data_IF_036027142912
#
_entry.id   IF_036027142912
#
_cell.length_a   1.000
_cell.length_b   1.000
_cell.length_c   1.000
_cell.angle_alpha   90.00
_cell.angle_beta   90.00
_cell.angle_gamma   90.00
#
_symmetry.space_group_name_H-M   'P 1'
#
loop_
_entity.id
_entity.type
_entity.pdbx_description
1 polymer ?
#
# COMPACT_ATOMS: atom_id res chain seq x y z
N UNK A 1 14.01 -98.23 2.11
CA UNK A 1 15.28 -98.15 3.05
C UNK A 1 16.01 -96.59 2.37
N UNK A 2 16.35 -95.71 3.17
CA UNK A 2 17.56 -94.61 2.66
C UNK A 2 17.02 -93.52 1.35
N UNK A 3 16.37 -92.35 1.56
CA UNK A 3 17.22 -91.43 2.40
C UNK A 3 17.50 -90.95 1.15
N UNK A 4 16.64 -89.35 0.63
CA UNK A 4 18.23 -88.10 0.23
C UNK A 4 16.47 -86.89 0.22
N UNK A 5 16.82 -86.72 1.10
CA UNK A 5 15.83 -85.00 1.57
C UNK A 5 17.34 -84.05 0.89
N UNK A 6 16.66 -82.90 0.05
CA UNK A 6 17.79 -81.75 -0.22
C UNK A 6 17.25 -81.00 0.26
N UNK A 7 17.67 -80.42 0.96
CA UNK A 7 16.98 -78.96 2.01
C UNK A 7 17.81 -77.47 1.08
N UNK A 8 17.19 -77.15 0.47
CA UNK A 8 17.97 -75.76 -0.35
C UNK A 8 16.88 -74.67 0.97
N UNK A 9 17.80 -74.26 1.36
CA UNK A 9 17.46 -72.87 2.20
C UNK A 9 17.92 -71.56 1.10
N UNK A 10 16.56 -70.99 1.63
CA UNK A 10 16.38 -69.50 0.86
C UNK A 10 16.61 -68.50 1.92
N UNK A 11 17.82 -68.16 1.53
CA UNK A 11 18.14 -66.56 2.23
C UNK A 11 17.08 -65.72 2.08
N UNK A 12 16.15 -65.65 2.72
CA UNK A 12 15.24 -63.92 2.66
C UNK A 12 15.78 -63.15 3.28
N UNK A 13 16.55 -62.24 2.15
CA UNK A 13 16.88 -60.95 2.66
C UNK A 13 16.15 -59.66 2.45
N UNK A 14 15.98 -59.26 3.91
CA UNK A 14 14.98 -58.51 4.23
C UNK A 14 15.76 -57.12 3.66
N UNK A 15 15.18 -56.33 2.36
CA UNK A 15 15.55 -55.01 2.05
C UNK A 15 15.55 -54.24 3.14
N UNK A 16 16.58 -53.49 3.71
CA UNK A 16 16.89 -52.31 4.23
C UNK A 16 16.35 -51.17 4.48
N UNK A 17 14.78 -51.26 4.99
CA UNK A 17 14.09 -49.71 4.94
C UNK A 17 14.97 -48.76 5.09
N UNK A 18 15.75 -48.08 4.00
CA UNK A 18 15.99 -46.77 4.50
C UNK A 18 15.01 -46.00 4.57
N UNK A 19 14.38 -45.41 5.62
CA UNK A 19 13.42 -44.06 5.75
C UNK A 19 13.63 -42.92 4.82
N UNK A 20 13.35 -43.55 3.94
CA UNK A 20 12.63 -42.28 3.10
C UNK A 20 12.11 -41.27 4.01
N UNK A 21 13.59 -39.95 4.49
CA UNK A 21 13.21 -38.92 4.68
C UNK A 21 12.21 -37.99 3.62
N UNK A 22 11.55 -37.84 3.69
CA UNK A 22 10.61 -36.92 3.30
C UNK A 22 10.82 -35.77 2.92
N UNK A 23 11.92 -35.53 2.15
CA UNK A 23 11.93 -34.15 2.12
C UNK A 23 11.05 -32.85 1.74
N UNK A 24 11.04 -32.14 2.67
CA UNK A 24 9.32 -31.27 2.93
C UNK A 24 9.48 -30.95 1.90
N UNK A 25 8.78 -30.37 1.20
CA UNK A 25 8.43 -29.56 0.07
C UNK A 25 8.67 -27.95 0.09
N UNK A 26 9.74 -27.16 -0.41
CA UNK A 26 9.48 -25.28 0.36
C UNK A 26 8.45 -24.93 0.40
N UNK A 27 8.31 -24.47 1.30
CA UNK A 27 6.39 -23.92 1.41
C UNK A 27 6.80 -22.01 1.61
N UNK A 28 6.19 -21.51 0.90
CA UNK A 28 5.95 -19.78 1.55
C UNK A 28 5.10 -19.51 2.24
N UNK A 29 5.14 -19.11 3.37
CA UNK A 29 4.47 -18.80 4.41
C UNK A 29 4.27 -17.33 4.42
N UNK A 30 3.30 -16.24 4.68
CA UNK A 30 2.33 -15.32 5.26
C UNK A 30 2.37 -15.25 6.92
N UNK A 31 3.53 -14.77 7.34
CA UNK A 31 2.97 -14.36 9.00
C UNK A 31 3.61 -12.89 9.15
N UNK A 32 2.62 -12.47 9.84
CA UNK A 32 3.27 -11.60 10.99
C UNK A 32 4.18 -11.90 12.15
N UNK A 33 4.19 -12.84 12.92
CA UNK A 33 4.80 -13.35 14.08
C UNK A 33 6.17 -13.18 14.13
N UNK A 34 6.71 -13.84 12.69
CA UNK A 34 8.25 -14.37 12.30
C UNK A 34 9.01 -13.52 12.93
N UNK A 35 8.90 -12.42 12.84
CA UNK A 35 9.95 -11.18 13.41
C UNK A 35 9.21 -9.78 13.54
N UNK A 36 9.90 -9.81 14.58
CA UNK A 36 10.13 -8.30 14.88
C UNK A 36 10.57 -6.95 14.57
N UNK A 37 9.88 -5.78 14.16
CA UNK A 37 10.19 -5.24 13.71
C UNK A 37 11.12 -4.10 14.62
N UNK A 38 12.22 -4.26 14.70
CA UNK A 38 13.06 -3.32 16.29
C UNK A 38 12.89 -1.58 15.80
N UNK A 39 13.33 -1.19 14.62
CA UNK A 39 13.64 -0.14 13.98
C UNK A 39 13.14 0.09 12.56
N UNK A 40 12.17 1.26 11.93
CA UNK A 40 12.06 2.16 12.64
C UNK A 40 10.58 1.86 13.97
N UNK A 41 10.82 1.79 14.86
CA UNK A 41 9.75 1.91 15.95
C UNK A 41 8.26 2.95 15.49
N UNK A 42 7.42 1.92 16.00
CA UNK A 42 5.98 2.59 15.62
C UNK A 42 5.39 3.16 16.71
N UNK A 43 4.71 4.10 16.48
CA UNK A 43 4.41 5.27 15.00
C UNK A 43 5.71 5.81 15.01
N UNK A 44 6.31 6.40 13.83
CA UNK A 44 7.43 7.31 13.60
C UNK A 44 7.38 8.22 12.28
N UNK A 45 7.61 9.51 12.52
CA UNK A 45 7.91 10.07 11.62
C UNK A 45 9.44 10.14 11.27
N UNK A 46 9.73 9.52 10.04
CA UNK A 46 10.82 9.54 9.66
C UNK A 46 11.53 10.84 9.12
N UNK A 47 12.36 11.55 9.92
CA UNK A 47 13.00 12.86 9.24
C UNK A 47 14.49 12.90 8.63
N UNK A 48 14.62 13.52 8.00
CA UNK A 48 16.09 13.66 7.45
C UNK A 48 15.99 13.07 5.59
N UNK A 49 16.75 11.92 5.32
CA UNK A 49 17.32 11.48 4.30
C UNK A 49 17.67 10.12 4.27
N UNK A 50 17.41 9.42 5.64
CA UNK A 50 17.48 8.04 5.95
C UNK A 50 16.94 7.73 7.07
N UNK A 51 17.08 6.04 7.41
CA UNK A 51 16.35 5.91 8.69
C UNK A 51 17.03 3.93 8.55
N UNK A 52 17.83 4.04 9.93
CA UNK A 52 18.10 2.67 9.93
C UNK A 52 16.63 1.63 10.35
N UNK A 53 16.45 0.41 9.97
CA UNK A 53 15.66 -0.61 9.15
C UNK A 53 16.41 -1.94 10.42
N UNK A 54 15.71 -2.70 11.21
CA UNK A 54 16.38 -3.44 11.97
C UNK A 54 15.10 -4.31 12.37
N UNK A 55 14.94 -5.69 12.53
CA UNK A 55 14.50 -6.97 12.63
C UNK A 55 15.19 -8.29 13.27
N UNK A 56 14.32 -8.62 14.16
CA UNK A 56 14.40 -9.92 15.14
C UNK A 56 13.47 -10.76 14.79
N UNK A 57 14.21 -12.06 14.34
CA UNK A 57 13.72 -13.05 13.76
C UNK A 57 13.45 -13.60 14.96
N UNK A 58 12.38 -14.38 15.11
CA UNK A 58 12.20 -15.38 15.99
C UNK A 58 12.41 -17.24 15.51
N UNK A 59 12.65 -17.19 14.58
CA UNK A 59 13.22 -18.56 13.72
C UNK A 59 14.78 -18.56 13.33
N UNK A 60 15.19 -19.77 13.04
CA UNK A 60 16.54 -19.71 12.33
C UNK A 60 16.59 -18.90 10.71
N UNK A 61 17.19 -18.24 10.97
CA UNK A 61 17.37 -17.89 9.18
C UNK A 61 18.86 -18.08 8.65
N UNK A 62 18.35 -18.47 7.56
CA UNK A 62 19.10 -18.68 6.69
C UNK A 62 20.15 -17.07 5.90
N UNK A 63 18.81 -16.74 5.83
CA UNK A 63 19.09 -15.38 4.64
C UNK A 63 18.18 -14.34 5.13
N UNK A 64 17.82 -13.34 5.31
CA UNK A 64 16.83 -11.69 5.33
C UNK A 64 17.12 -11.07 4.57
N UNK A 65 15.76 -10.69 3.65
CA UNK A 65 15.67 -9.14 3.00
C UNK A 65 14.70 -8.70 3.79
N UNK A 66 15.46 -7.28 3.63
CA UNK A 66 14.75 -6.32 4.47
C UNK A 66 13.88 -5.32 3.53
N UNK A 67 12.90 -5.03 3.54
CA UNK A 67 11.84 -4.53 2.27
C UNK A 67 11.67 -3.26 2.79
N UNK A 68 11.25 -2.13 1.78
CA UNK A 68 10.57 -0.95 2.31
C UNK A 68 9.69 -0.66 1.06
N UNK A 69 8.41 -0.67 1.55
CA UNK A 69 6.83 -0.69 0.32
C UNK A 69 6.09 0.55 0.57
N UNK A 70 6.30 1.34 -0.50
CA UNK A 70 5.82 2.62 -0.47
C UNK A 70 4.87 2.94 -2.03
N UNK A 71 4.13 4.36 -1.58
CA UNK A 71 3.11 3.96 -3.13
C UNK A 71 4.52 4.81 -4.62
N UNK A 72 3.75 4.28 -5.36
CA UNK A 72 2.98 3.50 -6.28
C UNK A 72 3.59 2.00 -6.05
N UNK A 73 3.11 1.43 -5.23
CA UNK A 73 3.52 -0.10 -4.75
C UNK A 73 4.99 -0.75 -5.66
N UNK A 74 5.79 0.47 -4.73
CA UNK A 74 7.04 0.04 -5.23
C UNK A 74 7.82 -0.64 -3.60
N UNK A 75 8.56 -1.60 -4.31
CA UNK A 75 9.21 -2.24 -3.37
C UNK A 75 10.90 -2.12 -3.27
N UNK A 76 11.37 -1.40 -2.31
CA UNK A 76 12.80 -1.51 -2.34
C UNK A 76 13.15 -2.58 -1.20
N UNK A 77 14.73 -3.25 -1.88
CA UNK A 77 14.91 -4.18 -1.31
C UNK A 77 15.73 -3.41 -0.58
N UNK A 78 16.13 -3.04 0.78
CA UNK A 78 17.30 -2.38 1.55
C UNK A 78 18.09 -3.18 1.49
N UNK A 79 18.43 -4.31 2.27
CA UNK A 79 19.30 -5.30 2.19
C UNK A 79 18.93 -6.84 2.01
N UNK A 80 20.27 -7.59 1.96
CA UNK A 80 19.92 -8.91 1.61
C UNK A 80 20.70 -9.55 2.72
N UNK A 81 20.70 -9.97 4.04
CA UNK A 81 21.62 -10.17 5.40
C UNK A 81 21.81 -11.83 5.76
N UNK A 82 22.87 -12.17 5.75
CA UNK A 82 23.18 -13.78 6.00
C UNK A 82 23.05 -14.04 7.42
N UNK A 83 23.57 -12.99 8.45
CA UNK A 83 24.03 -13.14 9.99
C UNK A 83 23.28 -11.66 11.01
N UNK A 84 23.50 -11.82 12.24
CA UNK A 84 22.74 -10.84 12.80
C UNK A 84 24.00 -9.73 13.19
N UNK A 85 23.47 -8.75 13.96
CA UNK A 85 22.45 -8.22 13.86
C UNK A 85 21.63 -8.03 12.27
N UNK A 86 20.04 -8.38 12.14
CA UNK A 86 19.58 -8.28 10.86
C UNK A 86 18.93 -6.68 10.88
N UNK A 87 20.07 -5.77 10.29
CA UNK A 87 19.79 -4.51 9.98
C UNK A 87 20.71 -3.64 8.92
N UNK A 88 20.12 -3.04 7.97
CA UNK A 88 20.46 -1.92 7.23
C UNK A 88 19.95 -0.70 6.86
N UNK A 89 20.32 0.70 6.47
CA UNK A 89 20.19 1.92 6.56
C UNK A 89 19.21 1.83 5.25
N UNK A 90 18.23 2.07 4.88
CA UNK A 90 17.82 2.97 3.74
C UNK A 90 17.22 4.25 3.74
N UNK A 91 17.81 4.41 2.15
CA UNK A 91 17.71 6.03 1.83
C UNK A 91 16.90 6.55 1.06
N UNK A 92 15.92 7.57 1.46
CA UNK A 92 14.68 8.16 0.75
C UNK A 92 14.37 9.38 -0.15
N UNK A 93 16.14 9.97 0.57
CA UNK A 93 16.06 11.22 0.15
C UNK A 93 15.67 11.82 -1.63
N UNK A 94 15.62 10.69 -2.45
CA UNK A 94 14.89 10.86 -3.48
C UNK A 94 13.41 10.74 -3.82
N UNK A 95 12.87 10.30 -2.42
CA UNK A 95 11.07 9.69 -2.63
C UNK A 95 10.70 10.84 -2.24
N UNK A 96 9.69 11.25 -3.18
CA UNK A 96 8.81 12.12 -2.97
C UNK A 96 7.62 12.37 -1.01
N UNK A 97 7.74 13.78 -0.49
CA UNK A 97 7.48 13.85 0.37
C UNK A 97 5.84 13.27 0.80
N UNK A 98 4.98 12.82 -0.41
CA UNK A 98 3.77 11.97 -0.52
C UNK A 98 3.39 10.70 -0.47
N UNK A 99 4.43 9.97 -1.19
CA UNK A 99 4.44 8.90 -0.98
C UNK A 99 4.21 7.71 0.11
N UNK A 100 3.37 8.17 1.30
CA UNK A 100 4.06 7.92 2.97
C UNK A 100 2.54 6.91 3.18
N UNK A 101 1.02 7.35 2.68
CA UNK A 101 -0.24 7.05 3.07
C UNK A 101 0.65 5.05 2.84
N UNK A 102 1.19 4.64 2.35
CA UNK A 102 1.67 3.09 1.76
C UNK A 102 2.70 2.88 2.33
N UNK A 103 3.84 3.67 3.10
CA UNK A 103 4.74 3.41 3.54
C UNK A 103 5.05 1.97 4.53
N UNK A 104 5.67 0.82 4.28
CA UNK A 104 5.91 -0.14 4.94
C UNK A 104 7.15 -0.38 5.30
N UNK A 105 7.51 -0.58 6.34
CA UNK A 105 9.02 -2.04 6.19
C UNK A 105 8.51 -3.73 6.69
N UNK A 106 9.10 -4.46 5.69
CA UNK A 106 8.88 -5.38 5.16
C UNK A 106 9.90 -6.39 5.77
N UNK A 107 9.66 -7.87 5.48
CA UNK A 107 10.70 -8.78 5.64
C UNK A 107 10.98 -10.58 4.66
N UNK A 108 11.36 -10.42 4.37
CA UNK A 108 11.54 -11.92 3.71
C UNK A 108 12.37 -12.73 4.35
N UNK A 109 11.98 -13.74 4.91
CA UNK A 109 12.99 -14.63 6.09
C UNK A 109 13.17 -15.97 4.82
N UNK A 110 14.34 -16.24 4.76
CA UNK A 110 14.76 -17.57 3.95
C UNK A 110 15.63 -18.49 5.19
N UNK A 111 13.88 -19.83 5.44
CA UNK A 111 14.77 -20.58 6.73
C UNK A 111 15.56 -21.34 5.76
N UNK A 112 16.79 -22.00 7.12
CA UNK A 112 17.81 -23.23 6.02
C UNK A 112 16.81 -24.96 5.94
N UNK A 113 15.73 -24.56 6.31
CA UNK A 113 14.99 -25.66 5.84
C UNK A 113 14.54 -25.39 3.84
N UNK A 114 14.80 -24.54 3.88
CA UNK A 114 13.96 -24.40 2.26
C UNK A 114 12.55 -23.33 2.62
N UNK A 115 12.24 -23.41 3.35
CA UNK A 115 10.63 -22.50 4.13
C UNK A 115 11.22 -21.27 3.40
N UNK A 116 10.05 -20.47 3.07
CA UNK A 116 9.85 -19.02 3.06
C UNK A 116 8.87 -18.10 3.56
N UNK A 117 9.58 -17.74 4.79
CA UNK A 117 8.68 -16.74 5.52
C UNK A 117 9.05 -14.77 4.89
N UNK A 118 6.93 -14.70 4.51
CA UNK A 118 7.28 -13.69 3.87
C UNK A 118 6.16 -12.12 5.18
N UNK A 119 6.72 -11.08 5.70
CA UNK A 119 5.81 -10.52 6.22
C UNK A 119 3.99 -9.87 5.14
N UNK A 120 3.54 -10.11 5.76
CA UNK A 120 2.16 -9.54 4.99
C UNK A 120 2.02 -8.19 4.92
N UNK A 121 1.57 -7.51 4.35
CA UNK A 121 1.02 -5.91 4.07
C UNK A 121 0.92 -5.38 5.35
N UNK A 122 2.24 -4.70 6.30
CA UNK A 122 2.28 -4.49 7.43
C UNK A 122 1.17 -2.59 7.54
N UNK A 123 0.39 -2.85 8.26
CA UNK A 123 0.05 -1.47 8.62
C UNK A 123 0.71 -0.31 8.39
N UNK A 124 0.21 0.83 7.83
CA UNK A 124 0.88 1.90 7.43
C UNK A 124 1.30 2.71 9.36
N UNK A 125 2.41 2.85 9.16
CA UNK A 125 3.03 3.34 10.68
C UNK A 125 4.12 4.24 10.47
N UNK A 126 4.39 4.86 9.64
CA UNK A 126 5.42 5.48 9.16
C UNK A 126 5.17 6.67 7.97
N UNK A 127 5.95 7.81 8.08
CA UNK A 127 5.72 9.23 7.48
C UNK A 127 7.32 10.12 7.27
N UNK A 128 7.35 10.19 5.74
CA UNK A 128 8.59 10.83 5.93
C UNK A 128 8.69 12.02 6.02
N UNK A 129 8.96 13.25 7.34
CA UNK A 129 8.86 14.20 7.53
C UNK A 129 9.93 15.18 7.17
N UNK A 130 10.25 15.54 6.03
CA UNK A 130 12.00 16.44 6.20
C UNK A 130 11.42 17.84 6.14
N UNK A 131 10.87 18.37 7.04
CA UNK A 131 10.45 19.89 7.93
C UNK A 131 10.99 20.76 6.17
N UNK A 132 10.65 19.90 5.04
CA UNK A 132 11.05 20.22 3.54
C UNK A 132 9.53 21.55 3.37
N UNK A 133 9.66 22.97 3.03
CA UNK A 133 8.59 23.94 2.91
C UNK A 133 8.45 23.57 1.78
N UNK A 134 8.49 22.97 0.78
CA UNK A 134 8.25 22.68 -0.21
C UNK A 134 8.25 21.41 -0.97
N UNK A 135 6.52 20.81 -1.27
CA UNK A 135 6.45 19.94 -2.09
C UNK A 135 7.51 19.73 -3.29
N UNK A 136 7.65 18.70 -3.79
CA UNK A 136 8.49 17.80 -4.60
C UNK A 136 7.78 18.14 -5.64
N UNK A 137 6.34 17.52 -5.52
CA UNK A 137 5.72 17.65 -7.17
C UNK A 137 4.42 18.48 -6.55
N UNK A 138 3.94 19.32 -7.53
CA UNK A 138 3.00 20.19 -7.76
C UNK A 138 1.83 20.04 -9.27
N UNK A 139 0.62 20.36 -8.72
CA UNK A 139 -0.05 19.84 -9.51
C UNK A 139 -0.66 20.78 -10.20
N UNK A 140 -0.77 21.58 -11.71
CA UNK A 140 -1.50 22.11 -12.04
C UNK A 140 -2.99 21.88 -12.19
N UNK A 141 -3.74 22.60 -11.16
CA UNK A 141 -5.72 21.93 -10.90
C UNK A 141 -6.42 23.38 -11.85
N UNK A 142 -7.18 23.46 -12.39
CA UNK A 142 -7.16 24.81 -13.40
C UNK A 142 -8.63 25.07 -12.61
N UNK A 143 -8.86 25.71 -12.96
CA UNK A 143 -10.53 26.34 -12.66
C UNK A 143 -11.21 26.23 -13.18
N UNK A 144 -12.71 26.13 -12.92
CA UNK A 144 -13.93 25.62 -13.95
C UNK A 144 -14.80 26.57 -13.44
N UNK A 145 -15.81 26.90 -14.86
CA UNK A 145 -16.42 28.02 -14.45
C UNK A 145 -17.87 27.97 -13.07
N UNK A 146 -18.30 26.53 -13.80
CA UNK A 146 -19.37 26.22 -12.50
C UNK A 146 -19.29 24.58 -12.50
N UNK A 147 -19.70 24.39 -11.26
CA UNK A 147 -20.00 22.71 -10.86
C UNK A 147 -20.93 21.96 -11.78
N UNK A 148 -21.62 22.70 -12.40
CA UNK A 148 -22.19 22.36 -13.89
C UNK A 148 -21.49 21.90 -15.35
N UNK A 149 -20.09 22.32 -15.06
CA UNK A 149 -18.92 22.21 -16.11
C UNK A 149 -18.45 20.95 -16.08
N UNK A 150 -18.32 19.99 -15.21
CA UNK A 150 -17.82 18.81 -15.29
C UNK A 150 -18.97 17.91 -15.12
N UNK A 151 -19.44 16.95 -16.08
CA UNK A 151 -20.42 15.89 -15.27
C UNK A 151 -19.47 14.65 -15.10
N UNK A 152 -20.27 14.12 -13.32
CA UNK A 152 -19.56 12.73 -12.81
C UNK A 152 -20.76 11.91 -13.34
N UNK A 153 -20.11 11.10 -14.42
CA UNK A 153 -20.84 9.79 -15.04
C UNK A 153 -20.12 8.57 -15.48
N UNK A 154 -18.93 8.41 -14.96
CA UNK A 154 -17.83 7.91 -14.79
C UNK A 154 -17.12 7.84 -16.42
N UNK A 155 -17.52 8.43 -17.25
CA UNK A 155 -16.98 8.61 -18.46
C UNK A 155 -15.37 9.97 -18.79
N UNK A 156 -14.57 9.23 -18.86
CA UNK A 156 -13.50 10.61 -18.79
C UNK A 156 -13.03 11.37 -20.29
N UNK A 157 -14.29 11.18 -21.09
CA UNK A 157 -14.18 11.61 -22.50
C UNK A 157 -14.18 13.64 -22.43
N UNK A 158 -14.87 13.97 -21.52
CA UNK A 158 -14.38 15.08 -21.49
C UNK A 158 -12.86 15.84 -20.89
N UNK A 159 -12.56 14.69 -19.95
CA UNK A 159 -11.33 14.77 -18.82
C UNK A 159 -10.28 15.18 -19.94
N UNK A 160 -9.86 14.74 -21.51
CA UNK A 160 -9.09 14.88 -21.86
C UNK A 160 -8.50 16.35 -22.40
N UNK A 161 -9.42 17.16 -22.09
CA UNK A 161 -8.67 18.47 -22.08
C UNK A 161 -7.91 18.90 -20.75
N UNK A 162 -7.62 17.95 -19.97
CA UNK A 162 -7.21 18.21 -18.81
C UNK A 162 -5.79 17.53 -19.13
N UNK A 163 -4.66 18.21 -18.28
CA UNK A 163 -3.47 17.72 -18.19
C UNK A 163 -3.23 16.19 -17.64
N UNK A 164 -3.42 15.45 -17.97
CA UNK A 164 -2.91 13.91 -17.00
C UNK A 164 -1.56 13.87 -16.70
N UNK A 165 -1.71 13.28 -15.37
CA UNK A 165 -0.71 12.99 -14.19
C UNK A 165 -0.70 11.80 -13.81
N UNK A 166 0.59 11.07 -14.03
CA UNK A 166 0.97 9.72 -13.82
C UNK A 166 0.67 9.42 -11.95
N UNK A 167 -0.29 8.58 -11.76
CA UNK A 167 -0.24 7.65 -10.39
C UNK A 167 0.66 6.68 -10.71
N UNK A 168 2.13 6.91 -10.25
CA UNK A 168 2.93 5.66 -10.53
C UNK A 168 2.88 5.01 -12.02
N UNK A 169 2.99 3.37 -12.18
CA UNK A 169 2.81 3.15 -13.59
C UNK A 169 1.71 2.35 -13.66
N UNK A 170 1.00 2.96 -12.65
CA UNK A 170 -0.67 1.52 -13.25
C UNK A 170 -1.93 2.68 -13.32
N UNK A 171 -1.66 3.52 -13.20
CA UNK A 171 -2.94 4.64 -13.54
C UNK A 171 -2.81 6.38 -13.93
N UNK A 172 -3.17 7.03 -14.29
CA UNK A 172 -3.55 8.57 -14.60
C UNK A 172 -4.83 9.46 -14.00
N UNK A 173 -4.34 10.36 -13.33
CA UNK A 173 -5.43 11.31 -12.65
C UNK A 173 -5.51 12.89 -13.57
N UNK A 174 -6.81 13.35 -13.45
CA UNK A 174 -6.73 14.70 -14.12
C UNK A 174 -7.45 15.27 -12.95
N UNK A 175 -7.34 16.62 -12.72
CA UNK A 175 -7.91 17.20 -11.50
C UNK A 175 -8.46 18.73 -12.31
N UNK A 176 -9.83 19.15 -11.51
CA UNK A 176 -9.98 20.72 -11.95
C UNK A 176 -10.68 20.75 -10.54
N UNK A 177 -11.35 22.30 -10.80
CA UNK A 177 -11.82 22.82 -9.32
C UNK A 177 -12.62 23.99 -9.54
N UNK A 178 -13.92 24.34 -8.78
CA UNK A 178 -15.00 25.23 -8.51
C UNK A 178 -14.89 25.92 -7.46
N UNK A 179 -15.22 26.97 -7.32
CA UNK A 179 -15.79 27.38 -5.81
C UNK A 179 -16.29 26.62 -5.01
N UNK A 180 -17.01 25.46 -4.88
CA UNK A 180 -17.58 24.52 -4.25
C UNK A 180 -16.99 23.47 -4.16
N UNK A 181 -15.93 23.01 -5.21
CA UNK A 181 -15.75 21.38 -5.11
C UNK A 181 -14.24 20.89 -6.14
N UNK A 182 -13.71 20.14 -5.56
CA UNK A 182 -12.39 19.63 -6.06
C UNK A 182 -12.97 18.58 -7.14
N UNK A 183 -12.68 18.53 -8.23
CA UNK A 183 -13.16 17.10 -9.45
C UNK A 183 -11.74 16.33 -10.15
N UNK A 184 -12.21 15.10 -9.51
CA UNK A 184 -10.99 14.08 -10.25
C UNK A 184 -11.24 13.31 -10.84
N UNK A 185 -10.34 12.58 -11.99
CA UNK A 185 -10.57 11.24 -12.83
C UNK A 185 -9.31 10.72 -13.18
N UNK A 186 -9.56 9.69 -12.71
CA UNK A 186 -8.81 8.50 -12.58
C UNK A 186 -9.11 7.19 -13.49
N UNK A 187 -8.01 7.34 -14.19
CA UNK A 187 -8.28 5.82 -15.00
C UNK A 187 -6.56 4.37 -14.57
N UNK A 188 -7.43 3.68 -14.23
CA UNK A 188 -5.99 2.88 -13.93
C UNK A 188 -6.31 1.46 -14.58
N UNK A 189 -5.15 0.99 -15.05
CA UNK A 189 -4.99 -0.28 -15.63
C UNK A 189 -4.68 -1.10 -14.66
N UNK A 190 -5.05 -2.24 -14.72
CA UNK A 190 -5.47 -3.37 -13.79
C UNK A 190 -5.74 -4.48 -14.73
N UNK A 191 -5.39 -5.72 -14.76
CA UNK A 191 -5.45 -6.93 -15.18
C UNK A 191 -6.39 -7.59 -14.11
N UNK A 192 -6.64 -7.15 -13.06
CA UNK A 192 -7.15 -8.51 -11.95
C UNK A 192 -7.83 -7.36 -11.04
N UNK A 193 -9.10 -7.04 -11.54
CA UNK A 193 -10.24 -6.39 -10.37
C UNK A 193 -10.61 -6.60 -9.34
N UNK A 194 -10.17 -6.95 -8.10
CA UNK A 194 -10.88 -7.41 -7.03
C UNK A 194 -11.81 -6.51 -5.80
N UNK A 195 -12.63 -6.99 -4.84
CA UNK A 195 -12.92 -6.07 -3.97
C UNK A 195 -12.49 -5.31 -3.29
N UNK A 196 -11.58 -5.19 -3.19
CA UNK A 196 -9.54 -4.68 -1.94
C UNK A 196 -9.70 -3.50 -2.85
N UNK A 197 -9.48 -3.58 -4.74
CA UNK A 197 -9.09 -2.09 -5.12
C UNK A 197 -9.57 -0.84 -5.23
N UNK A 198 -9.05 -0.18 -4.86
CA UNK A 198 -9.50 1.37 -4.35
C UNK A 198 -8.57 2.53 -4.83
N UNK A 199 -9.50 3.54 -5.44
CA UNK A 199 -8.16 4.89 -5.02
C UNK A 199 -8.54 5.25 -4.06
N UNK A 200 -7.54 5.84 -2.78
CA UNK A 200 -7.69 7.03 -2.15
C UNK A 200 -7.01 8.41 -2.73
N UNK A 201 -8.28 9.00 -2.10
CA UNK A 201 -7.31 10.42 -2.25
C UNK A 201 -7.53 11.17 -1.35
N UNK A 202 -6.37 12.14 -1.30
CA UNK A 202 -5.86 12.20 0.47
C UNK A 202 -5.45 14.11 0.00
N UNK A 203 -6.37 14.53 1.73
CA UNK A 203 -6.41 15.96 1.27
C UNK A 203 -5.68 16.34 2.72
N UNK A 204 -4.69 17.52 2.72
CA UNK A 204 -4.15 18.70 3.82
C UNK A 204 -4.74 19.82 3.10
N UNK A 205 -6.28 20.57 3.26
CA UNK A 205 -6.31 21.53 2.81
C UNK A 205 -5.55 22.96 3.20
N UNK A 206 -4.99 22.77 4.72
CA UNK A 206 -4.39 23.54 5.70
C UNK A 206 -3.20 23.48 4.79
N UNK A 207 -2.37 22.58 4.69
CA UNK A 207 -0.66 22.10 4.84
C UNK A 207 -0.13 22.14 5.48
N UNK A 208 -0.70 21.87 6.48
CA UNK A 208 0.17 21.65 8.09
C UNK A 208 0.96 20.62 7.90
N UNK A 209 1.59 19.54 6.80
CA UNK A 209 1.69 18.47 7.23
C UNK A 209 1.93 17.78 8.46
N UNK A 210 0.77 17.92 9.03
CA UNK A 210 0.72 17.28 10.19
C UNK A 210 0.59 15.82 9.82
N UNK A 211 0.75 14.52 10.52
CA UNK A 211 0.80 13.25 11.14
C UNK A 211 -0.63 12.91 10.66
N UNK A 212 -1.07 12.96 9.72
CA UNK A 212 -2.02 12.44 8.72
C UNK A 212 -3.73 12.00 9.62
N UNK A 213 -3.50 12.66 11.14
CA UNK A 213 -4.49 12.80 11.73
C UNK A 213 -5.25 14.07 12.56
N UNK A 214 -4.69 15.00 11.51
CA UNK A 214 -5.29 16.16 11.89
C UNK A 214 -6.73 16.58 11.88
N UNK A 215 -7.07 17.62 12.45
CA UNK A 215 -9.02 17.76 12.52
C UNK A 215 -9.51 18.25 10.57
N UNK A 216 -8.45 18.61 9.63
CA UNK A 216 -8.76 19.07 8.44
C UNK A 216 -8.00 18.15 7.42
N UNK A 217 -7.59 16.89 8.10
CA UNK A 217 -6.72 15.78 7.16
C UNK A 217 -8.07 14.61 7.06
N UNK A 218 -8.06 14.44 5.01
CA UNK A 218 -9.02 13.27 4.76
C UNK A 218 -8.42 12.51 3.84
N UNK A 219 -8.82 11.11 4.04
CA UNK A 219 -8.80 10.57 3.08
C UNK A 219 -10.03 9.78 2.63
N UNK A 220 -10.68 9.68 0.97
CA UNK A 220 -11.51 9.34 0.79
C UNK A 220 -11.06 8.02 -0.43
N UNK A 221 -11.78 7.48 -0.21
CA UNK A 221 -11.89 6.22 -1.35
C UNK A 221 -12.52 5.37 -1.92
N UNK A 222 -11.88 5.13 -3.05
CA UNK A 222 -13.70 4.77 -4.40
C UNK A 222 -12.81 3.77 -5.00
N UNK A 223 -13.88 2.68 -4.68
CA UNK A 223 -13.70 1.14 -5.15
C UNK A 223 -13.84 0.80 -6.95
N UNK A 224 -14.13 0.14 -7.45
CA UNK A 224 -14.70 -0.51 -8.66
C UNK A 224 -15.82 -0.50 -8.71
N UNK A 225 -16.29 -0.88 -7.85
CA UNK A 225 -17.66 -1.77 -7.62
C UNK A 225 -18.90 -0.65 -6.46
N UNK A 226 -18.74 0.54 -6.99
CA UNK A 226 -19.17 1.79 -5.91
C UNK A 226 -19.25 1.46 -4.80
N UNK A 227 -18.14 1.41 -3.94
CA UNK A 227 -17.86 1.35 -2.45
C UNK A 227 -16.81 2.41 -3.08
N UNK A 228 -17.62 3.49 -1.73
CA UNK A 228 -16.69 4.42 -1.36
C UNK A 228 -16.87 4.87 0.48
N UNK A 229 -15.61 5.22 1.04
CA UNK A 229 -15.48 4.90 2.66
C UNK A 229 -14.55 6.70 2.76
N UNK A 230 -15.00 7.65 3.38
CA UNK A 230 -13.93 8.52 3.94
C UNK A 230 -13.49 7.92 5.29
N UNK A 231 -12.56 8.93 5.53
CA UNK A 231 -11.97 8.53 6.82
C UNK A 231 -10.73 9.29 7.18
N UNK A 232 -10.18 9.97 8.64
CA UNK A 232 -9.14 9.97 8.91
C UNK A 232 -8.25 9.17 9.71
N UNK A 233 -7.22 9.39 9.49
CA UNK A 233 -6.25 8.36 10.06
C UNK A 233 -5.15 8.68 11.30
N UNK A 234 -5.33 8.14 12.45
CA UNK A 234 -4.70 8.38 13.32
C UNK A 234 -3.30 7.27 13.32
N UNK A 235 -1.86 8.17 13.18
CA UNK A 235 -1.07 6.91 13.39
C UNK A 235 -1.52 6.39 14.90
N UNK A 236 -1.87 5.06 14.88
CA UNK A 236 -2.37 4.03 16.07
C UNK A 236 -1.15 3.30 16.80
N UNK A 237 -1.26 3.06 18.25
CA UNK A 237 0.05 2.05 18.70
C UNK A 237 -0.69 0.87 17.90
N UNK A 238 -0.09 0.21 16.72
CA UNK A 238 -0.70 -1.00 16.37
C UNK A 238 -1.53 -0.93 15.13
N UNK A 239 -2.36 -0.50 15.02
CA UNK A 239 -3.55 -0.62 13.31
C UNK A 239 -3.78 0.74 13.43
N UNK A 240 -3.62 1.67 12.67
CA UNK A 240 -4.13 3.06 12.00
C UNK A 240 -5.56 3.01 12.82
N UNK A 241 -5.76 3.79 13.91
CA UNK A 241 -7.09 3.82 14.00
C UNK A 241 -7.92 5.12 13.13
N UNK A 242 -9.23 5.02 12.65
CA UNK A 242 -9.77 5.83 11.73
C UNK A 242 -10.23 6.49 13.25
N UNK A 243 -9.56 7.85 12.93
CA UNK A 243 -9.62 8.57 14.52
C UNK A 243 -10.51 9.51 14.17
N UNK A 244 -11.63 9.77 13.10
CA UNK A 244 -12.99 10.42 13.19
C UNK A 244 -13.53 9.86 11.91
N UNK A 245 -14.68 9.35 12.41
CA UNK A 245 -16.13 8.72 11.53
C UNK A 245 -16.61 10.19 11.52
N UNK A 246 -16.45 11.75 10.88
CA UNK A 246 -17.57 12.06 10.03
C UNK A 246 -17.38 10.70 8.87
N UNK A 247 -18.56 10.22 9.23
CA UNK A 247 -19.20 8.94 7.83
C UNK A 247 -19.71 10.13 6.66
N UNK A 248 -19.04 10.86 6.51
CA UNK A 248 -19.47 11.43 4.97
C UNK A 248 -20.47 10.47 4.48
N UNK A 249 -21.81 10.48 4.32
CA UNK A 249 -22.73 9.62 3.65
C UNK A 249 -21.99 9.69 2.11
N UNK A 250 -20.82 9.66 1.83
CA UNK A 250 -20.40 9.62 0.13
C UNK A 250 -21.07 9.69 -0.43
N UNK A 251 -22.27 8.33 -0.56
CA UNK A 251 -23.41 8.19 -1.52
C UNK A 251 -24.25 9.83 -1.32
N UNK A 252 -24.62 10.54 -0.80
CA UNK A 252 -25.29 11.32 -0.50
C UNK A 252 -24.44 13.00 -0.65
N UNK A 253 -23.31 13.35 -0.01
CA UNK A 253 -22.55 14.03 0.14
C UNK A 253 -21.33 14.52 -1.30
N UNK A 254 -21.16 12.91 -2.05
CA UNK A 254 -20.13 13.66 -2.86
C UNK A 254 -20.82 12.76 -4.18
N UNK A 255 -20.49 13.61 -5.59
CA UNK A 255 -20.87 13.21 -6.57
C UNK A 255 -19.78 12.04 -7.33
N UNK A 256 -19.99 10.95 -7.24
CA UNK A 256 -19.17 10.42 -8.02
C UNK A 256 -19.16 8.83 -8.75
N UNK A 257 -18.82 8.31 -9.39
CA UNK A 257 -18.97 7.16 -10.74
C UNK A 257 -17.87 6.40 -10.88
N UNK A 258 -17.77 4.97 -10.37
CA UNK A 258 -16.94 4.29 -11.09
C UNK A 258 -17.11 3.43 -12.34
N UNK A 259 -16.61 3.50 -13.43
CA UNK A 259 -16.78 2.24 -14.34
C UNK A 259 -16.11 1.26 -14.84
N UNK A 260 -16.07 0.27 -15.00
CA UNK A 260 -15.01 -1.02 -15.40
C UNK A 260 -14.83 -0.56 -17.04
N UNK A 261 -13.68 -1.01 -17.22
CA UNK A 261 -13.16 -0.43 -18.68
C UNK A 261 -12.69 -1.70 -19.32
N UNK A 262 -11.88 -2.01 -20.12
CA UNK A 262 -11.27 -3.13 -21.12
C UNK A 262 -9.71 -3.55 -20.19
N UNK A 263 -9.38 -2.34 -20.02
CA UNK A 263 -7.90 -2.82 -18.91
C UNK A 263 -7.86 -2.08 -17.91
N UNK A 264 -9.21 -2.34 -17.25
CA UNK A 264 -8.70 -2.12 -15.85
C UNK A 264 -10.02 -1.11 -15.08
N UNK A 265 -10.01 0.32 -15.28
CA UNK A 265 -11.35 1.06 -14.26
C UNK A 265 -11.18 2.48 -14.19
N UNK A 266 -12.56 3.38 -14.45
CA UNK A 266 -11.84 4.84 -13.92
C UNK A 266 -12.88 4.95 -12.76
N UNK A 267 -13.11 6.28 -12.12
CA UNK A 267 -13.27 7.03 -11.14
C UNK A 267 -13.64 8.27 -12.15
N UNK A 268 -14.86 8.84 -11.15
CA UNK A 268 -14.98 10.59 -11.36
C UNK A 268 -15.56 10.72 -10.39
N UNK A 269 -15.18 11.96 -9.51
CA UNK A 269 -15.68 12.31 -8.31
C UNK A 269 -15.42 13.80 -8.54
N UNK A 270 -16.54 14.48 -7.44
CA UNK A 270 -16.82 15.54 -7.47
C UNK A 270 -17.09 15.98 -5.91
N UNK A 271 -15.69 16.03 -5.53
CA UNK A 271 -15.70 16.36 -3.92
C UNK A 271 -15.84 17.63 -3.37
N UNK A 272 -17.05 18.10 -2.13
CA UNK A 272 -17.48 19.67 -2.11
C UNK A 272 -15.90 19.81 -1.00
N UNK A 273 -15.76 21.31 -0.77
CA UNK A 273 -14.61 21.50 0.17
C UNK A 273 -15.15 21.39 1.52
N UNK A 274 -16.56 21.41 1.55
CA UNK A 274 -17.33 21.35 2.71
C UNK A 274 -17.37 19.85 3.89
N UNK A 275 -16.97 19.03 2.73
CA UNK A 275 -16.17 17.44 2.92
C UNK A 275 -15.00 17.68 3.50
N UNK A 276 -14.00 18.20 2.98
CA UNK A 276 -12.63 18.17 3.60
C UNK A 276 -12.49 18.70 5.12
N UNK A 277 -13.22 20.01 5.32
CA UNK A 277 -12.92 20.80 6.15
C UNK A 277 -13.76 21.70 6.57
N UNK A 278 -13.77 22.23 7.73
CA UNK A 278 -14.66 23.62 8.01
C UNK A 278 -14.43 25.02 6.93
N UNK A 279 -13.56 24.79 5.98
CA UNK A 279 -13.43 25.77 5.08
C UNK A 279 -14.34 25.68 4.12
N UNK A 280 -14.97 26.90 3.83
CA UNK A 280 -16.18 27.01 3.17
C UNK A 280 -15.68 27.30 1.59
N UNK A 281 -14.35 27.76 1.46
CA UNK A 281 -13.97 27.73 0.67
C UNK A 281 -12.34 27.30 -0.08
N UNK A 282 -11.59 26.73 -1.03
CA UNK A 282 -10.51 26.74 -0.83
C UNK A 282 -9.24 27.64 -1.09
N UNK A 283 -8.09 27.34 -0.52
CA UNK A 283 -7.08 27.91 -0.10
C UNK A 283 -6.18 28.28 -2.06
N UNK A 284 -5.72 29.04 -2.27
CA UNK A 284 -4.92 29.01 -3.58
C UNK A 284 -4.15 27.79 -3.84
N UNK A 285 -3.53 27.40 -2.47
CA UNK A 285 -2.64 26.28 -2.66
C UNK A 285 -3.51 25.30 -1.58
N UNK A 286 -3.18 23.93 -2.00
CA UNK A 286 -4.21 23.06 -1.07
C UNK A 286 -3.43 21.75 -1.59
N UNK A 287 -2.86 21.25 -0.03
CA UNK A 287 -2.06 19.72 0.09
C UNK A 287 -3.24 18.51 -0.70
N UNK A 288 -2.93 18.14 -1.68
CA UNK A 288 -3.00 16.34 -1.74
C UNK A 288 -2.34 15.70 -2.91
N UNK A 289 -3.18 14.47 -2.40
CA UNK A 289 -2.25 13.42 -3.41
C UNK A 289 -3.16 12.34 -3.74
N UNK A 290 -3.07 10.87 -4.65
CA UNK A 290 -3.74 10.01 -4.91
C UNK A 290 -3.01 9.06 -4.99
N UNK A 291 -3.37 7.61 -4.43
CA UNK A 291 -3.08 6.63 -4.31
C UNK A 291 -3.89 5.75 -5.30
N UNK A 292 -3.08 4.12 -5.81
CA UNK A 292 -4.07 2.99 -6.11
C UNK A 292 -3.51 1.72 -5.53
N UNK A 293 -4.53 1.67 -4.57
CA UNK A 293 -4.33 0.40 -3.67
C UNK A 293 -5.00 -0.97 -4.58
N UNK A 294 -4.05 -1.84 -4.56
CA UNK A 294 -4.18 -3.22 -5.52
C UNK A 294 -4.17 -4.23 -4.57
N UNK A 295 -5.03 -5.30 -4.86
CA UNK A 295 -4.73 -6.19 -4.19
C UNK A 295 -4.00 -7.86 -4.42
#
# INVERSE_FOLDING_TARGET
MLFFALTLISLVTTPSQIPETKVKAPRRIVTTDSARIVTPRRPRVLEGSSTFVRIEPYCRVGTVELLAHYHPGRVDTIARLTKAPFAATWRFDTLPDQDQFHLRFGYVIHHPNGDTIVSPPLPNNWVIDRNSTLSQRRTVCPRVASDSSITVDGKLGEWKRYQAEMIGDEGTFRCAWTAGRFFVAVEVNDDVITAFDRIEVMFDPKQERGSFAGLDQRVISFGPKNRSFAWAVRPGYGVSSQSDSIIVRIQDEVEWRSRLTVNGYCVEAGIPFGVLSDLEFPRKHLGFDLCIVNS
#
